data_IF_598301386658
#
_entry.id   IF_598301386658
#
_cell.length_a   1.000
_cell.length_b   1.000
_cell.length_c   1.000
_cell.angle_alpha   90.00
_cell.angle_beta   90.00
_cell.angle_gamma   90.00
#
_symmetry.space_group_name_H-M   'P 1'
#
loop_
_entity.id
_entity.type
_entity.pdbx_description
1 polymer ?
#
# COMPACT_ATOMS: atom_id res chain seq x y z
N UNK A 1 -5.48 1.93 4.13
CA UNK A 1 -5.12 1.42 5.60
C UNK A 1 -4.66 2.44 6.43
N UNK A 2 -5.24 2.60 7.64
CA UNK A 2 -4.36 3.42 8.46
C UNK A 2 -3.76 2.82 9.62
N UNK A 3 -3.65 1.21 9.97
CA UNK A 3 -3.10 0.82 11.18
C UNK A 3 -3.42 2.02 12.75
N UNK A 4 -1.79 1.84 13.43
CA UNK A 4 -1.80 2.77 13.79
C UNK A 4 -1.49 4.12 13.89
N UNK A 5 -1.04 4.68 12.49
CA UNK A 5 -1.08 5.30 12.10
C UNK A 5 0.98 6.07 11.98
N UNK A 6 1.27 4.99 11.90
CA UNK A 6 2.55 5.25 11.93
C UNK A 6 3.34 6.22 10.53
N UNK A 7 2.82 5.62 9.24
CA UNK A 7 3.31 5.79 8.25
C UNK A 7 2.65 7.04 7.42
N UNK A 8 1.40 8.04 8.38
CA UNK A 8 0.61 9.15 8.34
C UNK A 8 1.71 9.58 8.65
N UNK A 9 2.07 9.72 10.41
CA UNK A 9 2.81 10.63 11.03
C UNK A 9 4.38 10.98 10.27
N UNK A 10 5.05 9.70 9.80
CA UNK A 10 6.02 9.47 8.97
C UNK A 10 5.90 11.08 7.66
N UNK A 11 4.72 10.78 7.08
CA UNK A 11 4.94 11.73 5.90
C UNK A 11 4.52 13.16 6.17
N UNK A 12 3.30 13.14 6.96
CA UNK A 12 3.27 14.65 7.75
C UNK A 12 4.38 14.86 8.10
N UNK A 13 5.54 14.45 8.78
CA UNK A 13 6.71 14.88 9.49
C UNK A 13 7.59 15.34 8.01
N UNK A 14 7.66 14.78 7.02
CA UNK A 14 8.74 15.04 5.99
C UNK A 14 7.22 16.11 4.59
N UNK A 15 6.64 17.28 5.75
CA UNK A 15 5.52 17.99 5.43
C UNK A 15 5.31 17.43 4.02
N UNK A 16 4.37 16.48 4.20
CA UNK A 16 3.83 15.79 3.00
C UNK A 16 2.01 15.68 3.67
N UNK A 17 1.10 16.06 3.04
CA UNK A 17 -0.42 15.70 2.82
C UNK A 17 -1.07 14.73 2.81
N UNK A 18 -1.71 13.70 3.92
CA UNK A 18 -1.96 13.00 3.22
C UNK A 18 -3.46 12.51 3.44
N UNK A 19 -4.26 11.54 2.49
CA UNK A 19 -5.80 11.27 2.77
C UNK A 19 -5.51 9.92 3.09
N UNK A 20 -6.20 9.69 4.49
CA UNK A 20 -6.17 8.32 4.79
C UNK A 20 -7.25 8.05 5.12
N UNK A 21 -7.73 6.51 3.91
CA UNK A 21 -8.20 5.82 3.62
C UNK A 21 -8.82 4.64 4.50
N UNK A 22 -9.74 4.47 5.60
CA UNK A 22 -9.86 3.22 6.86
C UNK A 22 -10.99 2.87 6.79
N UNK A 23 -11.29 1.46 6.79
CA UNK A 23 -12.53 0.90 6.66
C UNK A 23 -13.04 1.05 8.35
N UNK A 24 -12.80 1.14 9.04
CA UNK A 24 -12.75 1.11 10.87
C UNK A 24 -12.37 1.83 11.27
N UNK A 25 -13.72 3.00 11.62
CA UNK A 25 -13.59 4.68 12.65
C UNK A 25 -13.02 3.70 14.18
N UNK A 26 -12.94 2.93 14.04
CA UNK A 26 -12.53 2.60 15.78
C UNK A 26 -10.83 2.49 15.52
N UNK A 27 -10.08 2.06 14.63
CA UNK A 27 -8.71 2.03 14.04
C UNK A 27 -8.31 3.94 14.24
N UNK A 28 -9.05 4.60 13.72
CA UNK A 28 -9.04 5.80 13.70
C UNK A 28 -8.69 6.44 14.81
N UNK A 29 -9.83 6.71 15.40
CA UNK A 29 -9.89 7.06 16.59
C UNK A 29 -8.84 6.48 17.69
N UNK A 30 -8.40 5.29 17.86
CA UNK A 30 -6.89 5.04 18.49
C UNK A 30 -6.20 5.08 17.84
N UNK A 31 -5.74 5.58 16.66
CA UNK A 31 -4.69 6.17 16.18
C UNK A 31 -4.45 7.47 16.68
N UNK A 32 -5.38 8.11 16.71
CA UNK A 32 -4.92 9.66 17.84
C UNK A 32 -4.76 9.77 19.07
N UNK A 33 -6.18 8.63 20.05
CA UNK A 33 -5.95 9.02 21.10
C UNK A 33 -4.89 8.63 22.17
N UNK A 34 -4.54 7.06 21.19
CA UNK A 34 -3.04 6.14 22.28
C UNK A 34 -2.00 6.42 21.25
N UNK A 35 -2.14 6.86 19.99
CA UNK A 35 -0.56 6.81 19.30
C UNK A 35 -0.17 7.96 18.53
N UNK A 36 -0.58 9.08 19.26
CA UNK A 36 -0.54 10.30 18.92
C UNK A 36 -0.95 10.67 17.34
N UNK A 37 -1.54 10.26 16.81
CA UNK A 37 -2.12 11.18 14.85
C UNK A 37 -2.55 12.08 15.38
N UNK A 38 -1.57 13.60 15.49
CA UNK A 38 -2.64 14.64 14.96
C UNK A 38 -2.48 15.25 13.76
N UNK A 39 -3.99 15.29 13.59
CA UNK A 39 -4.15 16.81 12.54
C UNK A 39 -2.86 17.87 12.95
N UNK A 40 -1.84 18.14 12.21
CA UNK A 40 -1.09 19.67 11.79
C UNK A 40 -2.35 20.84 12.45
N UNK A 41 -2.34 22.23 12.59
CA UNK A 41 -3.34 22.66 12.38
C UNK A 41 -3.14 23.73 11.35
N UNK A 42 -4.47 23.86 10.46
CA UNK A 42 -3.87 24.84 8.88
C UNK A 42 -3.26 25.71 8.84
N UNK A 43 -3.09 26.71 10.09
CA UNK A 43 -2.96 27.86 10.48
C UNK A 43 -1.54 27.94 10.72
N UNK A 44 -0.93 26.69 11.68
CA UNK A 44 0.45 26.36 11.72
C UNK A 44 1.74 26.51 10.29
N UNK A 45 0.90 26.18 9.07
CA UNK A 45 1.85 25.49 7.75
C UNK A 45 2.11 24.43 7.24
N UNK A 46 1.92 23.18 8.68
CA UNK A 46 2.36 21.97 8.38
C UNK A 46 1.56 21.38 7.69
N UNK A 47 1.64 20.20 6.91
CA UNK A 47 1.28 18.99 6.95
C UNK A 47 0.33 18.66 7.46
N UNK A 48 -0.72 18.15 6.92
CA UNK A 48 -1.86 17.80 7.60
C UNK A 48 -2.50 16.25 6.99
N UNK A 49 -3.56 15.94 7.69
CA UNK A 49 -4.28 14.39 6.81
C UNK A 49 -5.76 14.82 7.11
N UNK A 50 -6.48 14.24 5.91
CA UNK A 50 -7.61 14.15 6.07
C UNK A 50 -7.87 12.49 6.47
N UNK A 51 -9.14 12.08 7.12
CA UNK A 51 -9.46 10.87 6.93
C UNK A 51 -10.83 10.97 6.66
N UNK A 52 -10.97 9.35 5.60
CA UNK A 52 -12.17 8.82 4.79
C UNK A 52 -11.99 7.66 5.65
N UNK A 53 -13.15 7.24 6.33
CA UNK A 53 -14.05 6.56 6.83
C UNK A 53 -15.04 5.67 5.80
N UNK A 54 -14.08 4.69 5.39
CA UNK A 54 -14.84 4.00 3.96
C UNK A 54 -14.11 2.94 3.32
N UNK A 55 -14.93 2.12 2.27
CA UNK A 55 -14.27 0.78 1.95
C UNK A 55 -12.93 1.76 0.77
N UNK A 56 -11.45 0.78 0.82
CA UNK A 56 -10.83 1.75 0.04
C UNK A 56 -10.88 1.30 -1.26
N UNK A 57 -12.01 0.14 -1.94
CA UNK A 57 -11.95 -0.06 -3.40
C UNK A 57 -12.83 0.60 -3.73
N UNK A 58 -13.79 0.97 -2.96
CA UNK A 58 -15.15 2.04 -3.33
C UNK A 58 -14.57 3.85 -3.55
N UNK A 59 -13.94 3.91 -2.64
CA UNK A 59 -12.92 5.01 -2.56
C UNK A 59 -12.22 5.20 -3.89
N UNK A 60 -11.34 4.33 -3.97
CA UNK A 60 -10.34 4.52 -5.06
C UNK A 60 -11.24 4.86 -6.48
N UNK A 61 -11.97 3.43 -6.76
CA UNK A 61 -13.11 3.80 -7.62
C UNK A 61 -13.20 5.06 -8.00
N UNK A 62 -14.14 5.27 -7.47
CA UNK A 62 -15.13 6.87 -7.54
C UNK A 62 -14.00 8.05 -7.36
N UNK A 63 -12.60 7.59 -6.91
CA UNK A 63 -12.05 9.28 -7.23
C UNK A 63 -11.16 8.99 -8.38
N UNK A 64 -10.89 7.85 -9.16
CA UNK A 64 -10.72 7.54 -10.44
C UNK A 64 -11.42 8.00 -11.08
N UNK A 65 -13.42 7.71 -11.27
CA UNK A 65 -14.27 8.12 -12.01
C UNK A 65 -13.94 9.88 -11.90
N UNK A 66 -13.97 10.55 -10.66
CA UNK A 66 -14.26 11.83 -10.60
C UNK A 66 -12.79 12.39 -11.55
N UNK A 67 -11.43 11.67 -11.69
CA UNK A 67 -10.29 11.95 -12.53
C UNK A 67 -10.84 12.40 -13.72
N UNK A 68 -11.62 10.91 -14.00
CA UNK A 68 -11.62 10.72 -16.02
C UNK A 68 -12.79 11.96 -16.26
N UNK A 69 -13.74 12.40 -15.34
CA UNK A 69 -14.86 13.38 -15.83
C UNK A 69 -14.44 14.67 -15.85
N UNK A 70 -13.53 15.09 -15.16
CA UNK A 70 -12.88 16.32 -14.63
C UNK A 70 -11.62 16.51 -16.28
N UNK A 71 -11.26 14.98 -16.37
CA UNK A 71 -9.93 15.74 -17.77
C UNK A 71 -11.09 15.90 -19.12
N UNK A 72 -12.06 14.70 -19.29
CA UNK A 72 -13.14 15.21 -20.24
C UNK A 72 -13.80 16.55 -20.82
N UNK A 73 -14.26 17.07 -19.24
CA UNK A 73 -14.88 18.40 -19.01
C UNK A 73 -13.28 19.22 -19.02
N UNK A 74 -12.34 18.94 -19.31
CA UNK A 74 -11.32 19.79 -19.83
C UNK A 74 -10.93 19.67 -21.12
N UNK A 75 -11.05 18.88 -21.38
CA UNK A 75 -11.27 18.35 -22.84
C UNK A 75 -11.89 18.76 -24.31
N UNK A 76 -13.27 18.38 -23.59
CA UNK A 76 -14.78 19.31 -24.44
C UNK A 76 -14.66 20.42 -24.66
N UNK A 77 -13.67 21.07 -24.26
CA UNK A 77 -14.02 22.84 -24.95
C UNK A 77 -13.44 23.15 -26.12
N UNK A 78 -13.14 22.28 -27.24
CA UNK A 78 -12.91 22.37 -28.43
C UNK A 78 -13.95 21.79 -29.68
N UNK A 79 -14.61 22.64 -30.37
CA UNK A 79 -15.14 22.44 -31.82
C UNK A 79 -16.92 22.76 -31.34
N UNK A 80 -17.34 23.70 -31.36
CA UNK A 80 -18.28 23.98 -32.15
C UNK A 80 -18.42 25.58 -32.41
N UNK A 81 -17.97 25.51 -34.16
CA UNK A 81 -18.10 26.99 -34.60
C UNK A 81 -19.83 26.37 -34.75
N UNK A 82 -20.48 27.22 -34.51
CA UNK A 82 -22.26 27.45 -34.96
C UNK A 82 -22.60 28.48 -34.48
N UNK A 83 -22.85 30.14 -35.37
CA UNK A 83 -23.36 31.12 -34.83
C UNK A 83 -24.99 30.84 -34.30
N UNK A 84 -25.04 31.50 -33.01
CA UNK A 84 -26.60 31.79 -32.67
C UNK A 84 -26.02 33.36 -31.57
N UNK A 85 -26.46 34.16 -31.90
CA UNK A 85 -26.56 35.28 -31.15
C UNK A 85 -27.48 35.29 -30.27
N UNK A 86 -27.83 35.37 -29.19
CA UNK A 86 -28.93 35.98 -27.85
C UNK A 86 -29.03 35.69 -26.69
N UNK A 87 -29.47 36.53 -25.81
CA UNK A 87 -29.29 36.85 -24.13
C UNK A 87 -28.40 36.61 -23.42
N UNK A 88 -27.46 37.94 -23.29
CA UNK A 88 -26.41 38.43 -21.72
C UNK A 88 -27.91 38.99 -21.31
N UNK A 89 -27.58 38.04 -19.62
CA UNK A 89 -27.70 37.66 -18.43
C UNK A 89 -28.01 36.46 -18.09
N UNK A 90 -26.94 36.25 -16.36
CA UNK A 90 -27.55 35.50 -15.68
C UNK A 90 -26.67 33.69 -15.66
N UNK A 91 -25.03 33.87 -15.86
CA UNK A 91 -24.30 33.13 -15.76
C UNK A 91 -23.16 33.39 -15.46
N UNK A 92 -22.70 33.89 -14.09
CA UNK A 92 -21.20 34.43 -13.72
C UNK A 92 -21.10 33.49 -12.08
N UNK A 93 -20.24 32.91 -12.33
CA UNK A 93 -19.77 32.21 -11.15
C UNK A 93 -20.66 30.87 -10.98
N UNK A 94 -19.79 29.70 -11.62
CA UNK A 94 -18.41 28.82 -10.79
C UNK A 94 -17.92 28.37 -11.63
N UNK A 95 -16.79 29.76 -12.20
CA UNK A 95 -16.00 28.52 -13.01
C UNK A 95 -14.23 28.57 -11.72
N UNK A 96 -14.46 27.78 -11.12
CA UNK A 96 -13.21 26.94 -10.81
C UNK A 96 -13.28 25.44 -11.18
N UNK A 97 -13.35 25.21 -11.84
CA UNK A 97 -12.87 23.50 -12.11
C UNK A 97 -11.31 23.40 -11.65
N UNK A 98 -11.28 23.12 -9.89
CA UNK A 98 -10.17 22.28 -9.88
C UNK A 98 -9.44 21.43 -10.05
N UNK A 99 -8.40 21.76 -10.87
CA UNK A 99 -7.41 20.11 -11.54
C UNK A 99 -7.89 19.20 -10.41
N UNK A 100 -8.13 17.84 -11.16
CA UNK A 100 -8.24 16.45 -10.27
C UNK A 100 -7.20 16.65 -9.47
N UNK A 101 -7.53 16.00 -8.28
CA UNK A 101 -6.17 16.42 -7.12
C UNK A 101 -6.02 14.66 -7.28
N UNK A 102 -4.56 14.76 -7.84
CA UNK A 102 -3.49 13.69 -8.31
C UNK A 102 -2.78 13.47 -7.33
N UNK A 103 -1.92 12.34 -7.18
CA UNK A 103 -1.12 12.02 -5.33
C UNK A 103 0.08 11.92 -6.13
N UNK A 104 1.18 12.04 -5.69
CA UNK A 104 2.53 11.86 -5.74
C UNK A 104 2.58 10.38 -5.47
N UNK A 105 2.51 9.86 -4.54
CA UNK A 105 2.61 8.43 -3.64
C UNK A 105 1.06 7.72 -3.05
N UNK A 106 0.57 6.83 -3.68
CA UNK A 106 -0.49 5.91 -3.05
C UNK A 106 0.86 5.26 -2.40
N UNK A 107 0.07 4.74 -1.14
CA UNK A 107 0.73 3.85 0.13
C UNK A 107 -0.49 3.05 -0.23
N UNK A 108 -0.61 1.76 -0.46
CA UNK A 108 -0.99 0.41 0.21
C UNK A 108 -0.46 -0.23 0.95
N UNK A 109 -1.32 -0.02 2.21
CA UNK A 109 -0.92 -0.87 3.72
C UNK A 109 -2.37 -1.23 4.11
N UNK A 110 -2.91 -2.25 3.61
CA UNK A 110 -4.21 -2.62 4.00
C UNK A 110 -4.15 -4.56 4.44
N UNK A 111 -4.31 -4.74 5.44
CA UNK A 111 -4.64 -5.78 5.77
C UNK A 111 -5.91 -6.04 6.55
N UNK A 112 -6.73 -7.19 6.59
CA UNK A 112 -8.24 -7.89 7.05
C UNK A 112 -8.05 -9.26 7.65
N UNK A 113 -8.11 -9.07 9.15
CA UNK A 113 -8.41 -10.59 9.75
C UNK A 113 -7.30 -11.79 9.12
N UNK A 114 -6.30 -10.47 9.38
CA UNK A 114 -4.78 -11.77 8.94
C UNK A 114 -4.33 -12.05 7.86
N UNK A 115 -5.31 -12.15 6.72
CA UNK A 115 -4.79 -11.80 5.23
C UNK A 115 -5.22 -10.29 4.86
N UNK A 116 -4.81 -10.21 3.24
CA UNK A 116 -5.14 -9.33 1.76
C UNK A 116 -6.34 -9.23 1.84
N UNK A 117 -6.76 -7.71 1.69
CA UNK A 117 -8.59 -7.80 1.23
C UNK A 117 -7.94 -8.08 -0.51
N UNK A 118 -8.46 -9.04 -1.12
CA UNK A 118 -7.51 -9.22 -2.38
C UNK A 118 -8.52 -8.68 -3.63
N UNK A 119 -9.67 -8.11 -3.09
CA UNK A 119 -10.00 -7.33 -4.41
C UNK A 119 -9.55 -5.93 -4.02
N UNK A 120 -8.78 -5.29 -3.63
CA UNK A 120 -7.64 -4.57 -3.53
C UNK A 120 -6.30 -4.54 -4.08
N UNK A 121 -5.78 -5.89 -4.72
CA UNK A 121 -4.94 -6.23 -5.17
C UNK A 121 -5.28 -6.11 -6.96
N UNK A 122 -6.17 -6.73 -7.74
CA UNK A 122 -6.85 -6.93 -8.63
C UNK A 122 -5.99 -5.62 -10.03
N UNK A 123 -6.15 -5.96 -10.96
CA UNK A 123 -5.70 -5.39 -12.33
C UNK A 123 -6.92 -3.90 -12.41
N UNK A 124 -8.19 -4.32 -12.20
CA UNK A 124 -8.91 -3.31 -11.66
C UNK A 124 -8.74 -1.80 -10.79
N UNK A 125 -8.47 -2.95 -9.87
CA UNK A 125 -8.34 -1.91 -8.65
C UNK A 125 -6.45 -1.43 -8.93
N UNK A 126 -5.97 -1.76 -9.19
CA UNK A 126 -4.56 -0.94 -9.66
C UNK A 126 -4.39 -0.01 -10.76
N UNK A 127 -5.69 -0.19 -12.05
CA UNK A 127 -6.04 0.66 -12.71
C UNK A 127 -6.67 1.98 -12.29
N UNK A 128 -7.48 1.73 -11.17
CA UNK A 128 -7.87 3.07 -10.60
C UNK A 128 -6.93 4.03 -9.70
N UNK A 129 -5.95 3.15 -9.06
CA UNK A 129 -4.78 3.51 -8.33
C UNK A 129 -3.82 4.53 -9.69
N UNK A 130 -3.56 3.85 -11.01
CA UNK A 130 -2.65 4.81 -11.42
C UNK A 130 -3.72 5.71 -12.19
N UNK A 131 -4.66 5.67 -12.32
CA UNK A 131 -5.67 7.24 -12.55
C UNK A 131 -5.80 7.81 -11.82
N UNK A 132 -5.46 7.94 -10.32
CA UNK A 132 -5.10 9.12 -9.09
C UNK A 132 -3.77 9.32 -8.82
N UNK A 133 -2.84 9.03 -9.62
CA UNK A 133 -1.17 8.99 -9.64
C UNK A 133 -1.01 10.65 -10.85
N UNK A 134 -0.31 10.54 -10.10
CA UNK A 134 0.72 11.50 -10.93
C UNK A 134 1.68 10.97 -12.09
N UNK A 135 1.60 11.71 -13.36
CA UNK A 135 2.54 10.76 -14.39
C UNK A 135 3.76 10.51 -13.81
N UNK A 136 4.59 10.70 -12.99
CA UNK A 136 5.64 10.37 -12.24
C UNK A 136 5.19 10.07 -10.41
N UNK A 137 4.19 9.75 -10.73
CA UNK A 137 3.45 9.32 -8.87
C UNK A 137 3.56 7.79 -8.52
N UNK A 138 3.92 7.36 -7.72
CA UNK A 138 4.72 6.33 -7.48
C UNK A 138 3.30 5.08 -6.42
N UNK A 139 3.10 3.98 -6.68
CA UNK A 139 2.59 3.29 -6.01
C UNK A 139 3.48 2.37 -4.82
N UNK A 140 3.56 2.58 -3.49
CA UNK A 140 4.26 1.53 -2.78
C UNK A 140 3.64 0.46 -1.85
N UNK A 141 3.14 -0.63 -2.27
CA UNK A 141 2.16 -1.85 -1.64
C UNK A 141 2.97 -2.62 -0.85
N UNK A 142 2.10 -2.77 0.29
CA UNK A 142 2.69 -3.67 1.23
C UNK A 142 2.45 -4.87 0.93
N UNK A 143 3.18 -6.51 0.88
CA UNK A 143 2.43 -7.93 1.02
C UNK A 143 3.78 -8.43 2.11
N UNK A 144 2.88 -9.32 2.43
CA UNK A 144 3.26 -10.49 2.83
C UNK A 144 3.67 -11.52 2.71
N UNK A 145 4.80 -12.41 2.56
CA UNK A 145 4.57 -13.44 1.58
C UNK A 145 5.71 -14.34 1.73
N UNK A 146 6.40 -15.54 0.68
CA UNK A 146 7.64 -15.78 0.90
C UNK A 146 8.39 -16.11 -0.68
N UNK A 147 9.44 -15.87 -0.50
CA UNK A 147 10.20 -16.28 -2.04
C UNK A 147 10.52 -17.54 -2.51
N UNK A 148 10.44 -18.64 -1.39
CA UNK A 148 11.09 -19.96 -1.50
C UNK A 148 9.84 -20.82 -2.45
N UNK A 149 10.88 -21.64 -3.20
CA UNK A 149 10.34 -22.27 -4.69
C UNK A 149 9.03 -22.44 -4.41
N UNK A 150 8.67 -22.78 -3.20
CA UNK A 150 7.70 -23.70 -2.61
C UNK A 150 6.39 -23.29 -2.89
N UNK A 151 6.24 -22.15 -2.68
CA UNK A 151 5.11 -21.12 -1.82
C UNK A 151 5.48 -19.47 -2.35
N UNK A 152 6.12 -19.58 -3.30
CA UNK A 152 6.36 -18.04 -4.24
C UNK A 152 5.36 -17.46 -5.22
N UNK A 153 4.44 -18.62 -5.54
CA UNK A 153 3.00 -18.12 -5.84
C UNK A 153 2.27 -17.14 -5.74
N UNK A 154 1.58 -16.34 -4.51
CA UNK A 154 1.41 -15.30 -4.48
C UNK A 154 1.98 -13.97 -4.61
N UNK A 155 3.51 -14.29 -4.29
CA UNK A 155 4.57 -13.06 -4.94
C UNK A 155 4.57 -12.63 -6.20
N UNK A 156 4.62 -13.65 -6.76
CA UNK A 156 5.51 -14.43 -8.62
C UNK A 156 4.02 -13.23 -8.90
N UNK A 157 2.04 -13.89 -8.36
CA UNK A 157 0.88 -13.34 -9.24
C UNK A 157 0.76 -11.85 -8.83
N UNK A 158 1.00 -11.48 -7.87
CA UNK A 158 0.75 -9.82 -7.32
C UNK A 158 2.08 -9.22 -8.10
N UNK A 159 3.33 -9.67 -8.31
CA UNK A 159 4.64 -9.21 -9.32
C UNK A 159 3.83 -8.96 -10.79
N UNK A 160 3.37 -9.99 -11.29
CA UNK A 160 2.79 -9.92 -12.70
C UNK A 160 1.28 -9.12 -12.49
N UNK A 161 0.46 -8.82 -12.06
CA UNK A 161 -0.43 -8.06 -11.81
C UNK A 161 -0.58 -6.82 -11.92
N UNK A 162 0.46 -5.93 -10.87
CA UNK A 162 1.23 -5.09 -11.17
C UNK A 162 2.13 -4.90 -12.48
N UNK A 163 2.94 -5.10 -12.81
CA UNK A 163 3.19 -5.11 -13.88
C UNK A 163 2.63 -4.68 -15.47
N UNK A 164 1.31 -5.30 -14.96
CA UNK A 164 -0.20 -5.26 -16.00
C UNK A 164 -0.15 -3.74 -16.00
N UNK A 165 0.15 -2.89 -15.12
CA UNK A 165 -0.53 -1.96 -15.20
C UNK A 165 0.89 -0.77 -15.14
N UNK A 166 1.68 -1.06 -14.35
CA UNK A 166 2.64 0.06 -14.19
C UNK A 166 3.91 -0.68 -15.11
N UNK A 167 5.22 -0.01 -15.55
CA UNK A 167 6.21 -0.47 -16.68
C UNK A 167 7.33 -0.64 -15.76
N UNK A 168 7.44 -0.04 -14.64
CA UNK A 168 8.42 0.30 -13.74
C UNK A 168 8.33 -0.25 -12.31
N UNK A 169 8.46 -1.46 -11.63
CA UNK A 169 8.37 -2.83 -10.45
C UNK A 169 9.89 -2.82 -9.70
N UNK A 170 9.86 -2.61 -8.86
CA UNK A 170 10.89 -2.43 -8.02
C UNK A 170 10.43 -3.33 -6.27
N UNK A 171 10.71 -4.38 -6.02
CA UNK A 171 10.36 -5.43 -4.57
C UNK A 171 11.68 -5.11 -3.49
N UNK A 172 11.13 -4.64 -2.82
CA UNK A 172 12.34 -5.07 -1.53
C UNK A 172 11.78 -5.66 -0.59
N UNK A 173 12.69 -6.45 0.31
CA UNK A 173 11.93 -6.74 1.54
C UNK A 173 13.10 -6.67 2.40
N UNK A 174 12.58 -6.64 4.03
CA UNK A 174 13.05 -6.91 5.05
C UNK A 174 14.37 -6.61 5.42
N UNK A 175 15.53 -6.29 5.88
CA UNK A 175 16.86 -6.28 6.24
C UNK A 175 16.87 -8.12 7.16
N UNK A 176 17.68 -8.73 6.97
CA UNK A 176 17.54 -10.43 7.88
C UNK A 176 18.24 -9.07 9.14
N UNK A 177 17.92 -9.75 10.31
CA UNK A 177 18.05 -9.56 11.84
C UNK A 177 19.56 -10.01 11.74
N UNK A 178 20.16 -9.22 12.22
CA UNK A 178 21.51 -9.66 12.54
C UNK A 178 21.27 -10.33 14.13
N UNK A 179 22.18 -11.57 14.32
CA UNK A 179 22.68 -12.24 15.97
C UNK A 179 22.72 -10.94 16.62
N UNK A 180 22.73 -9.72 17.19
CA UNK A 180 22.98 -8.87 18.24
C UNK A 180 21.98 -9.52 19.52
N UNK A 181 22.77 -9.04 20.57
CA UNK A 181 21.53 -8.92 21.87
C UNK A 181 20.36 -7.69 21.48
N UNK A 182 21.11 -6.74 21.18
CA UNK A 182 19.44 -5.65 20.46
C UNK A 182 18.76 -6.58 19.52
N UNK A 183 18.90 -7.16 18.51
CA UNK A 183 17.87 -7.72 17.67
C UNK A 183 17.02 -9.28 18.64
N UNK A 184 17.48 -8.93 19.80
CA UNK A 184 16.17 -10.41 20.85
C UNK A 184 15.07 -9.41 20.77
N UNK A 185 15.17 -8.46 21.38
CA UNK A 185 14.05 -7.29 22.22
C UNK A 185 13.21 -6.95 20.50
N UNK A 186 13.64 -6.60 19.39
CA UNK A 186 13.63 -6.62 17.89
C UNK A 186 12.65 -7.39 16.90
N UNK A 187 13.28 -9.00 17.52
CA UNK A 187 12.70 -10.40 17.42
C UNK A 187 11.33 -10.43 18.17
N UNK A 188 10.92 -10.47 19.37
CA UNK A 188 10.30 -10.49 20.16
C UNK A 188 9.08 -9.66 19.70
N UNK A 189 9.39 -8.19 19.49
CA UNK A 189 8.23 -6.97 18.81
C UNK A 189 7.98 -7.21 17.57
N UNK A 190 9.00 -8.04 16.92
CA UNK A 190 8.49 -8.59 15.59
C UNK A 190 7.95 -9.92 15.17
N UNK A 191 8.13 -10.37 16.48
CA UNK A 191 7.24 -11.71 16.47
C UNK A 191 5.84 -11.44 16.89
N UNK A 192 5.66 -10.60 17.50
CA UNK A 192 4.42 -9.99 17.77
C UNK A 192 3.40 -9.23 16.87
N UNK A 193 4.62 -9.12 15.41
CA UNK A 193 3.52 -9.42 14.19
C UNK A 193 3.16 -10.21 13.48
N UNK A 194 1.98 -10.01 13.27
CA UNK A 194 1.78 -11.75 12.48
C UNK A 194 2.32 -12.42 11.67
N UNK A 195 3.63 -12.55 11.45
CA UNK A 195 4.02 -12.89 10.14
C UNK A 195 5.72 -12.86 10.32
N UNK A 196 6.09 -13.04 11.20
CA UNK A 196 7.62 -13.74 11.97
C UNK A 196 7.79 -15.28 12.29
N UNK A 197 7.00 -15.86 11.88
CA UNK A 197 6.90 -17.48 12.11
C UNK A 197 8.18 -18.17 11.22
N UNK A 198 8.97 -18.62 12.59
CA UNK A 198 10.16 -19.91 11.61
C UNK A 198 9.20 -20.86 11.30
N UNK A 199 8.47 -21.57 10.06
CA UNK A 199 8.06 -22.88 9.75
C UNK A 199 8.29 -24.16 10.43
N UNK A 200 7.89 -24.42 11.44
CA UNK A 200 8.01 -25.65 11.30
C UNK A 200 7.03 -26.92 11.01
N UNK A 201 7.39 -27.17 9.52
CA UNK A 201 6.27 -28.01 8.94
C UNK A 201 6.84 -28.97 9.04
N UNK A 202 5.94 -29.92 9.71
CA UNK A 202 6.17 -31.62 10.54
C UNK A 202 5.87 -31.87 8.96
N UNK A 203 6.85 -32.12 7.97
CA UNK A 203 7.35 -33.71 7.44
C UNK A 203 8.36 -33.46 6.51
N UNK A 204 9.01 -32.16 6.22
CA UNK A 204 10.33 -31.51 5.64
C UNK A 204 11.11 -30.67 6.41
N UNK A 205 12.30 -31.02 6.55
CA UNK A 205 13.05 -29.83 7.26
C UNK A 205 13.60 -28.44 6.46
N UNK A 206 12.54 -27.65 6.02
CA UNK A 206 12.54 -26.82 5.56
C UNK A 206 11.81 -25.37 5.73
N UNK A 207 12.42 -24.90 6.96
CA UNK A 207 12.07 -23.35 7.29
C UNK A 207 11.80 -22.69 6.57
N UNK A 208 10.19 -22.40 5.83
CA UNK A 208 9.71 -21.66 5.13
C UNK A 208 9.54 -20.56 5.57
N UNK A 209 10.62 -19.07 5.78
CA UNK A 209 10.31 -17.86 6.08
C UNK A 209 9.72 -17.03 5.36
N UNK A 210 9.06 -16.74 5.97
CA UNK A 210 7.36 -15.40 5.53
C UNK A 210 9.04 -14.16 6.01
N UNK A 211 8.70 -12.99 4.21
CA UNK A 211 9.11 -12.13 5.01
C UNK A 211 8.18 -10.84 4.11
N UNK A 212 8.22 -9.69 5.16
CA UNK A 212 7.59 -8.28 4.47
C UNK A 212 8.46 -7.85 3.16
N UNK A 213 7.54 -7.54 2.41
CA UNK A 213 8.09 -7.24 0.99
C UNK A 213 7.12 -5.83 0.69
N UNK A 214 7.44 -4.57 -0.04
CA UNK A 214 7.25 -3.48 -0.50
C UNK A 214 7.32 -3.41 -1.95
N UNK A 215 6.60 -3.67 -2.63
CA UNK A 215 6.34 -3.31 -3.96
C UNK A 215 6.96 -1.39 -4.65
N UNK A 216 7.40 -1.32 -5.04
CA UNK A 216 7.41 0.16 -5.44
C UNK A 216 7.20 0.02 -7.09
N UNK A 217 6.13 0.49 -7.49
CA UNK A 217 5.85 0.85 -8.91
C UNK A 217 5.34 2.44 -9.73
N UNK A 218 5.91 2.16 -10.83
CA UNK A 218 5.46 3.67 -11.30
C UNK A 218 5.90 3.23 -12.69
N UNK A 219 5.17 4.19 -13.82
CA UNK A 219 5.10 4.27 -15.48
C UNK A 219 6.31 4.90 -15.63
N UNK A 220 7.54 5.42 -14.54
CA UNK A 220 8.38 6.34 -14.95
C UNK A 220 9.68 5.54 -14.09
N UNK A 221 11.01 5.08 -14.53
CA UNK A 221 12.00 4.48 -13.71
C UNK A 221 12.30 5.19 -12.44
N UNK A 222 12.33 4.42 -11.58
CA UNK A 222 12.56 3.99 -10.13
C UNK A 222 13.98 4.67 -9.69
N UNK A 223 14.27 5.49 -8.78
CA UNK A 223 15.33 6.01 -8.25
C UNK A 223 15.51 6.26 -6.82
N UNK A 224 16.10 5.56 -6.15
CA UNK A 224 15.97 5.90 -4.27
C UNK A 224 16.84 6.50 -3.87
N UNK A 225 16.80 7.80 -3.37
CA UNK A 225 18.15 8.85 -3.12
C UNK A 225 18.72 7.69 -1.71
N UNK A 226 19.38 8.31 -1.82
CA UNK A 226 20.62 7.79 0.35
C UNK A 226 19.57 8.62 1.12
N UNK A 227 19.67 8.06 2.09
CA UNK A 227 19.05 8.15 3.54
C UNK A 227 19.76 9.53 4.48
N UNK A 228 19.43 10.18 4.65
CA UNK A 228 19.36 11.69 5.66
C UNK A 228 19.16 11.11 6.99
N UNK A 229 20.32 12.12 7.77
CA UNK A 229 19.40 11.62 9.34
C UNK A 229 17.69 12.42 9.64
N UNK A 230 17.65 13.53 9.04
CA UNK A 230 16.03 13.58 8.84
C UNK A 230 15.30 12.40 8.48
N UNK A 231 14.99 11.78 8.14
CA UNK A 231 14.52 10.77 7.17
C UNK A 231 14.38 9.69 8.53
N UNK A 232 15.43 8.96 9.35
CA UNK A 232 14.89 8.85 10.82
C UNK A 232 13.90 9.25 11.75
N UNK A 233 13.74 10.31 11.64
CA UNK A 233 12.78 11.07 12.75
C UNK A 233 13.40 10.30 14.21
N UNK A 234 14.44 10.67 14.65
CA UNK A 234 14.44 9.91 15.62
C UNK A 234 14.60 8.34 15.75
N UNK A 235 14.07 7.88 14.47
CA UNK A 235 13.92 6.54 15.37
C UNK A 235 15.19 5.59 15.38
N UNK A 236 15.59 4.34 15.63
CA UNK A 236 16.34 3.83 15.92
C UNK A 236 16.45 2.72 14.77
N UNK A 237 14.62 2.28 14.90
CA UNK A 237 14.27 1.43 13.91
C UNK A 237 14.38 1.33 12.63
N UNK A 238 14.26 3.11 12.20
CA UNK A 238 14.28 3.66 11.15
C UNK A 238 15.53 3.86 10.09
N UNK A 239 16.64 4.02 11.39
CA UNK A 239 18.21 3.96 10.97
C UNK A 239 18.97 3.07 10.74
N UNK A 240 18.24 1.71 11.27
CA UNK A 240 18.61 0.35 10.85
C UNK A 240 18.17 0.14 9.54
N UNK A 241 17.02 0.13 9.31
CA UNK A 241 16.28 -0.66 7.76
C UNK A 241 15.96 0.39 6.66
N UNK A 242 15.98 1.74 6.85
CA UNK A 242 15.75 2.88 5.88
C UNK A 242 17.66 2.58 5.05
N UNK A 243 18.73 2.85 5.41
CA UNK A 243 19.77 2.49 4.42
C UNK A 243 20.00 1.46 3.91
N UNK A 244 19.46 0.24 4.66
CA UNK A 244 19.77 -0.95 4.00
C UNK A 244 18.53 -1.52 3.36
N UNK A 245 17.46 -1.37 2.82
CA UNK A 245 16.22 -1.55 2.21
C UNK A 245 16.57 -1.85 1.01
N UNK A 246 17.61 -0.78 0.43
CA UNK A 246 18.06 -0.82 -0.95
C UNK A 246 18.96 -1.82 -1.61
N UNK A 247 19.54 -2.70 0.00
CA UNK A 247 20.44 -3.42 -0.46
C UNK A 247 19.58 -5.17 -0.39
N UNK A 248 18.33 -5.35 -0.22
CA UNK A 248 17.59 -6.29 -0.36
C UNK A 248 16.39 -6.35 -1.72
N UNK A 249 17.11 -6.29 -2.73
CA UNK A 249 16.34 -5.99 -3.41
C UNK A 249 15.57 -8.02 -3.94
N UNK A 250 14.34 -8.18 -4.33
CA UNK A 250 13.58 -9.22 -4.71
C UNK A 250 13.60 -9.46 -5.76
N UNK A 251 14.07 -10.61 -6.46
CA UNK A 251 14.14 -11.52 -7.94
C UNK A 251 12.61 -11.33 -8.09
N UNK A 252 12.11 -10.79 -9.12
CA UNK A 252 10.52 -10.88 -9.49
C UNK A 252 10.80 -11.54 -10.90
N UNK A 253 9.79 -12.34 -10.88
CA UNK A 253 9.53 -12.99 -12.06
C UNK A 253 8.44 -12.60 -12.97
N UNK A 254 8.82 -11.52 -13.44
CA UNK A 254 7.96 -11.42 -14.51
C UNK A 254 7.87 -11.81 -16.14
N UNK A 255 6.12 -11.38 -16.03
CA UNK A 255 6.53 -12.35 -18.04
C UNK A 255 7.28 -12.10 -18.64
N UNK A 256 8.02 -12.16 -19.50
CA UNK A 256 8.14 -11.82 -20.72
C UNK A 256 6.91 -11.98 -21.83
N UNK A 257 7.56 -11.15 -22.61
CA UNK A 257 6.41 -10.98 -23.44
C UNK A 257 6.00 -12.13 -24.96
N UNK A 258 7.01 -13.18 -24.78
CA UNK A 258 6.93 -14.21 -25.85
C UNK A 258 6.57 -15.32 -25.01
N UNK A 259 5.75 -15.53 -23.94
CA UNK A 259 5.25 -16.98 -23.35
C UNK A 259 4.03 -17.22 -23.98
N UNK A 260 4.35 -18.74 -24.21
CA UNK A 260 3.05 -19.37 -24.82
C UNK A 260 2.05 -19.66 -23.90
N UNK A 261 2.11 -19.09 -22.81
CA UNK A 261 1.15 -19.46 -21.62
C UNK A 261 1.12 -18.13 -20.89
N UNK A 262 -0.01 -17.51 -20.75
CA UNK A 262 -0.46 -16.13 -19.60
C UNK A 262 0.15 -16.11 -18.56
N UNK A 263 1.06 -15.21 -17.79
CA UNK A 263 0.60 -15.06 -16.10
C UNK A 263 -0.84 -14.99 -15.83
N UNK A 264 -0.53 -15.96 -14.64
CA UNK A 264 -1.44 -15.02 -13.61
C UNK A 264 -1.31 -14.43 -12.60
N UNK A 265 -2.41 -13.80 -13.40
CA UNK A 265 -2.76 -12.27 -12.43
C UNK A 265 -4.00 -12.44 -11.44
N UNK A 266 -4.38 -11.22 -10.82
CA UNK A 266 -5.61 -11.34 -9.91
C UNK A 266 -6.82 -10.18 -10.65
N UNK A 267 -7.60 -10.57 -11.36
CA UNK A 267 -8.87 -9.58 -11.43
C UNK A 267 -9.99 -9.21 -10.61
N UNK A 268 -10.86 -8.05 -10.66
CA UNK A 268 -12.04 -8.34 -10.02
C UNK A 268 -12.83 -9.55 -10.47
N UNK A 269 -13.00 -10.64 -11.80
CA UNK A 269 -13.60 -11.79 -12.31
C UNK A 269 -12.81 -13.08 -11.66
N UNK A 270 -11.62 -13.30 -11.53
CA UNK A 270 -10.48 -14.27 -11.01
C UNK A 270 -9.43 -13.96 -9.96
N UNK A 271 -9.47 -14.10 -8.83
CA UNK A 271 -8.44 -14.15 -7.75
C UNK A 271 -8.42 -15.24 -7.14
N UNK A 272 -7.19 -15.67 -7.64
CA UNK A 272 -6.65 -16.74 -6.63
C UNK A 272 -5.57 -16.59 -5.79
N UNK A 273 -5.64 -15.22 -5.26
CA UNK A 273 -4.99 -14.90 -4.11
C UNK A 273 -5.71 -15.51 -2.97
N UNK A 274 -7.25 -15.60 -2.86
CA UNK A 274 -8.13 -16.01 -1.70
C UNK A 274 -7.86 -17.04 -1.01
N UNK A 275 -7.61 -18.23 -1.84
CA UNK A 275 -7.00 -19.46 -1.81
C UNK A 275 -5.61 -19.89 -1.19
N UNK A 276 -4.91 -18.98 -2.32
CA UNK A 276 -3.43 -19.39 -1.87
C UNK A 276 -2.95 -18.64 -0.83
N UNK A 277 -3.78 -17.86 0.20
CA UNK A 277 -3.74 -16.94 1.53
C UNK A 277 -4.34 -17.48 2.43
N UNK A 278 -5.21 -18.61 2.09
CA UNK A 278 -5.85 -19.46 3.65
C UNK A 278 -4.07 -20.24 4.18
N UNK A 279 -3.18 -20.86 3.89
CA UNK A 279 -2.43 -21.06 4.67
C UNK A 279 -1.36 -20.61 5.36
N UNK A 280 -1.17 -19.03 4.90
CA UNK A 280 -0.65 -17.77 5.69
C UNK A 280 -1.45 -16.96 6.71
N UNK A 281 -2.65 -17.21 6.25
CA UNK A 281 -3.55 -16.79 7.73
C UNK A 281 -3.82 -17.80 8.83
N UNK A 282 -4.04 -18.96 8.26
CA UNK A 282 -4.39 -19.86 9.26
C UNK A 282 -2.69 -19.74 9.79
N UNK A 283 -2.13 -20.10 9.94
CA UNK A 283 -0.22 -20.00 10.34
C UNK A 283 -0.36 -18.77 11.38
N UNK A 284 -0.67 -17.66 10.95
CA UNK A 284 -1.18 -16.24 11.55
C UNK A 284 -1.85 -16.54 12.68
N UNK A 285 -2.94 -17.17 12.63
CA UNK A 285 -3.99 -17.49 13.60
C UNK A 285 -3.06 -18.33 14.56
N UNK A 286 -2.54 -19.32 14.30
CA UNK A 286 -1.63 -20.45 14.87
C UNK A 286 -0.82 -19.99 16.12
N UNK A 287 0.20 -18.76 15.42
CA UNK A 287 1.03 -18.12 16.38
C UNK A 287 0.51 -17.05 17.10
N UNK A 288 -0.76 -16.18 16.66
CA UNK A 288 -1.64 -15.43 17.83
C UNK A 288 -1.63 -15.95 18.68
N UNK A 289 -2.28 -17.87 18.96
CA UNK A 289 -3.03 -18.36 19.83
C UNK A 289 -1.72 -18.95 20.84
N UNK A 290 -0.26 -18.92 20.30
CA UNK A 290 0.79 -18.79 20.83
C UNK A 290 1.54 -17.47 21.68
N UNK A 291 1.41 -16.06 21.40
CA UNK A 291 1.51 -15.20 21.67
C UNK A 291 0.33 -14.83 23.05
N UNK A 292 -0.81 -15.17 22.41
CA UNK A 292 -1.75 -14.39 23.43
C UNK A 292 -2.15 -15.62 24.53
N UNK A 293 -2.18 -15.37 25.71
CA UNK A 293 -2.53 -16.45 26.46
C UNK A 293 -4.44 -16.42 26.41
N UNK A 294 -4.86 -17.94 26.62
CA UNK A 294 -6.27 -18.16 26.54
C UNK A 294 -7.04 -17.16 27.00
N UNK A 295 -6.69 -16.84 28.30
CA UNK A 295 -7.26 -15.38 28.77
C UNK A 295 -7.72 -14.40 28.05
N UNK A 296 -6.73 -13.94 26.85
CA UNK A 296 -6.92 -12.73 26.40
C UNK A 296 -8.20 -12.98 25.24
N UNK A 297 -8.31 -14.21 25.21
CA UNK A 297 -8.96 -14.15 23.89
C UNK A 297 -10.74 -14.82 24.53
N UNK A 298 -10.83 -15.09 25.80
CA UNK A 298 -12.50 -15.49 26.15
C UNK A 298 -12.66 -13.93 27.08
N UNK A 299 -11.81 -12.94 27.19
CA UNK A 299 -11.94 -11.43 28.16
C UNK A 299 -12.39 -10.66 27.14
N UNK A 300 -11.72 -10.50 25.43
CA UNK A 300 -12.40 -10.07 24.93
C UNK A 300 -13.34 -9.69 24.22
#
# INVERSE_FOLDING_TARGET
GLGIGISTSSLQRHNITVDIVEIDPAIYTFARDYFNLTPTAPHEGGATHRAFIQDGRQYIRNAAERVVQMERAAGGGGDNNGDQEQSKEGKKRVASATAPLLYDYVLHDVFTGGSLPVQLFTVEALKDIRKVLKKDGVLALNFAGSEHKAIREPLDIIASTIATVFSHVKCFREPPTSSSESAEAFDNMVRMLPFHSANHIQKTKTICRTSRHVFFASVKPLAFRRTIEGDYLGSAMRRHLLPRLTMYPVRLNLPKADISVPPKIVSDKENPLAELQMPLAVEHWRVMREVFPVGFWVNY
#
